data_IF_366713500762
#
_entry.id   IF_366713500762
#
_cell.length_a   1.000
_cell.length_b   1.000
_cell.length_c   1.000
_cell.angle_alpha   90.00
_cell.angle_beta   90.00
_cell.angle_gamma   90.00
#
_symmetry.space_group_name_H-M   'P 1'
#
loop_
_entity.id
_entity.type
_entity.pdbx_description
1 polymer ?
#
# COMPACT_ATOMS: atom_id res chain seq x y z
N UNK A 1 -7.12 -3.94 -13.04
CA UNK A 1 -5.91 -3.61 -13.13
C UNK A 1 -5.65 -4.98 -13.25
N UNK A 2 -4.64 -5.42 -14.36
CA UNK A 2 -3.84 -6.61 -14.58
C UNK A 2 -2.55 -6.47 -14.68
N UNK A 3 -2.08 -7.23 -13.33
CA UNK A 3 -0.33 -7.24 -14.07
C UNK A 3 -0.34 -8.53 -15.04
N UNK A 4 1.01 -8.31 -15.84
CA UNK A 4 1.59 -9.62 -16.20
C UNK A 4 2.57 -9.83 -15.46
N UNK A 5 3.15 -11.24 -15.80
CA UNK A 5 4.54 -11.83 -15.04
C UNK A 5 5.57 -11.66 -16.11
N UNK A 6 6.49 -10.67 -15.48
CA UNK A 6 8.15 -11.41 -16.01
C UNK A 6 8.36 -12.61 -17.20
N UNK A 7 9.36 -12.46 -17.70
CA UNK A 7 10.18 -13.82 -18.56
C UNK A 7 10.81 -14.52 -17.65
N UNK A 8 11.21 -15.55 -17.84
CA UNK A 8 12.20 -16.33 -16.94
C UNK A 8 13.39 -16.07 -17.51
N UNK A 9 14.71 -16.31 -16.90
CA UNK A 9 16.21 -16.37 -17.36
C UNK A 9 16.44 -17.09 -18.84
N UNK A 10 16.99 -16.44 -18.78
CA UNK A 10 17.31 -16.45 -20.80
C UNK A 10 18.28 -18.21 -20.45
N UNK A 11 17.92 -19.29 -21.11
CA UNK A 11 18.85 -20.38 -21.07
C UNK A 11 19.62 -20.91 -22.13
N UNK A 12 20.77 -21.15 -22.03
CA UNK A 12 21.96 -21.28 -22.87
C UNK A 12 21.72 -22.46 -23.88
N UNK A 13 21.60 -22.06 -24.72
CA UNK A 13 21.21 -22.66 -25.96
C UNK A 13 22.57 -22.67 -27.02
N UNK A 14 22.53 -24.04 -27.44
CA UNK A 14 23.55 -24.32 -28.10
C UNK A 14 23.97 -23.92 -29.27
N UNK A 15 24.69 -24.15 -30.61
CA UNK A 15 24.74 -23.49 -32.06
C UNK A 15 23.85 -24.63 -32.72
N UNK A 16 22.78 -23.90 -33.58
CA UNK A 16 21.46 -24.41 -34.15
C UNK A 16 20.47 -25.43 -33.52
N UNK A 17 20.37 -24.74 -31.61
CA UNK A 17 19.49 -25.57 -30.94
C UNK A 17 18.37 -24.74 -31.18
N UNK A 18 17.08 -25.46 -31.11
CA UNK A 18 15.67 -24.80 -30.45
C UNK A 18 15.47 -23.90 -29.41
N UNK A 19 14.72 -22.22 -29.70
CA UNK A 19 14.62 -21.63 -29.13
C UNK A 19 14.01 -21.65 -28.41
N UNK A 20 13.78 -21.79 -26.89
CA UNK A 20 12.26 -21.73 -26.25
C UNK A 20 11.94 -20.99 -26.07
N UNK A 21 10.19 -20.99 -26.39
CA UNK A 21 9.23 -19.61 -26.11
C UNK A 21 8.77 -19.77 -25.04
N UNK A 22 8.22 -19.02 -24.34
CA UNK A 22 7.42 -18.54 -22.76
C UNK A 22 6.55 -17.64 -23.35
N UNK A 23 5.55 -17.29 -23.03
CA UNK A 23 4.67 -16.45 -22.87
C UNK A 23 4.25 -16.21 -21.28
N UNK A 24 4.36 -14.60 -21.39
CA UNK A 24 3.66 -13.80 -20.25
C UNK A 24 2.71 -14.43 -19.91
N UNK A 25 2.54 -15.03 -18.45
CA UNK A 25 1.06 -15.14 -17.70
C UNK A 25 0.53 -14.03 -17.37
N UNK A 26 -0.63 -13.84 -17.40
CA UNK A 26 -1.79 -13.15 -16.08
C UNK A 26 -1.30 -13.33 -14.98
N UNK A 27 -0.82 -12.22 -14.37
CA UNK A 27 -0.46 -11.77 -12.84
C UNK A 27 -2.10 -11.95 -12.12
N UNK A 28 -2.01 -11.55 -10.84
CA UNK A 28 -3.46 -11.12 -10.21
C UNK A 28 -4.22 -10.01 -10.68
N UNK A 29 -5.55 -9.60 -10.97
CA UNK A 29 -6.82 -9.19 -11.49
C UNK A 29 -7.15 -8.55 -10.38
N UNK A 30 -6.85 -6.74 -9.76
CA UNK A 30 -7.83 -6.36 -9.31
C UNK A 30 -8.66 -4.95 -9.63
N UNK A 31 -10.03 -5.28 -8.94
CA UNK A 31 -10.69 -4.20 -9.54
C UNK A 31 -11.35 -2.75 -8.53
N UNK A 32 -10.47 -1.68 -8.87
CA UNK A 32 -10.87 -0.40 -7.83
C UNK A 32 -12.01 0.19 -7.75
N UNK A 33 -12.84 -0.07 -6.94
CA UNK A 33 -14.56 0.98 -6.55
C UNK A 33 -14.43 2.47 -6.40
N UNK A 34 -14.31 3.26 -7.14
CA UNK A 34 -14.51 4.57 -6.99
C UNK A 34 -15.51 5.01 -6.00
N UNK A 35 -15.33 5.60 -4.65
CA UNK A 35 -16.20 6.05 -3.90
C UNK A 35 -16.03 7.72 -3.84
N UNK A 36 -17.41 8.51 -4.12
CA UNK A 36 -17.38 9.86 -3.60
C UNK A 36 -17.72 9.71 -2.44
N UNK A 37 -16.92 10.98 -1.94
CA UNK A 37 -17.13 11.59 -1.21
C UNK A 37 -17.96 13.44 -0.81
N UNK A 38 -19.11 13.38 0.11
CA UNK A 38 -19.45 14.80 -0.40
C UNK A 38 -19.70 15.29 0.99
N UNK A 39 -20.01 16.66 1.06
CA UNK A 39 -20.35 16.97 2.58
C UNK A 39 -20.88 18.65 2.24
N UNK A 40 -22.16 18.84 2.48
CA UNK A 40 -22.36 20.07 2.39
C UNK A 40 -22.39 21.25 3.26
N UNK A 41 -22.77 22.30 3.73
CA UNK A 41 -23.12 22.95 4.77
C UNK A 41 -24.39 23.85 4.36
N UNK A 42 -25.75 24.39 5.62
CA UNK A 42 -26.51 24.83 5.18
C UNK A 42 -26.07 26.25 5.85
N UNK A 43 -26.49 27.42 5.23
CA UNK A 43 -26.65 28.27 6.16
C UNK A 43 -28.24 28.96 5.80
N UNK A 44 -28.66 29.36 6.88
CA UNK A 44 -29.65 29.64 7.19
C UNK A 44 -29.79 31.39 7.00
N UNK A 45 -31.07 32.22 6.21
CA UNK A 45 -31.34 33.21 6.18
C UNK A 45 -31.51 33.97 7.31
N UNK A 46 -32.00 33.55 8.65
CA UNK A 46 -31.56 34.20 9.50
C UNK A 46 -30.44 34.63 10.48
N UNK A 47 -29.47 33.65 9.51
CA UNK A 47 -27.92 33.91 10.42
C UNK A 47 -27.58 35.34 9.33
N UNK A 48 -28.14 35.07 8.13
CA UNK A 48 -27.75 36.32 7.48
C UNK A 48 -28.03 37.63 7.79
N UNK A 49 -29.34 37.43 8.41
CA UNK A 49 -30.18 38.96 9.01
C UNK A 49 -29.90 39.12 10.17
N UNK A 50 -29.36 38.57 10.83
CA UNK A 50 -28.32 39.05 12.26
C UNK A 50 -27.40 39.05 11.90
N UNK A 51 -26.18 39.67 11.28
CA UNK A 51 -25.32 39.90 10.73
C UNK A 51 -24.16 38.98 11.51
N UNK A 52 -24.59 37.45 11.59
CA UNK A 52 -23.95 36.37 11.86
C UNK A 52 -22.39 36.37 11.00
N UNK A 53 -22.30 37.22 9.76
CA UNK A 53 -20.82 36.96 9.17
C UNK A 53 -19.76 35.78 9.50
N UNK A 54 -19.41 36.32 10.55
CA UNK A 54 -18.05 35.21 11.54
C UNK A 54 -18.44 33.84 10.91
N UNK A 55 -19.89 33.41 11.99
CA UNK A 55 -20.06 32.25 11.20
C UNK A 55 -20.22 31.79 10.17
N UNK A 56 -20.81 32.38 9.46
CA UNK A 56 -20.94 32.22 7.79
C UNK A 56 -19.73 31.90 6.58
N UNK A 57 -18.79 32.87 7.15
CA UNK A 57 -17.27 32.94 6.90
C UNK A 57 -16.27 31.85 7.26
N UNK A 58 -16.78 31.14 8.69
CA UNK A 58 -15.89 30.20 8.95
C UNK A 58 -16.44 28.53 8.49
N UNK A 59 -17.86 28.53 7.91
CA UNK A 59 -17.82 27.56 7.27
C UNK A 59 -17.11 27.09 6.30
N UNK A 60 -17.08 27.90 5.24
CA UNK A 60 -16.31 26.99 3.96
C UNK A 60 -14.73 26.39 4.27
N UNK A 61 -14.08 27.08 5.82
CA UNK A 61 -12.65 26.75 6.44
C UNK A 61 -13.23 25.31 7.08
N UNK A 62 -13.99 25.35 7.74
CA UNK A 62 -14.42 24.17 8.41
C UNK A 62 -14.33 22.72 7.44
N UNK A 63 -15.30 23.19 6.42
CA UNK A 63 -15.42 22.39 5.13
C UNK A 63 -14.48 21.95 4.51
N UNK A 64 -13.44 22.87 4.22
CA UNK A 64 -12.11 22.55 3.61
C UNK A 64 -11.32 21.93 4.61
N UNK A 65 -10.89 21.54 5.97
CA UNK A 65 -10.49 21.10 6.72
C UNK A 65 -11.36 19.61 7.12
N UNK A 66 -12.71 19.63 6.86
CA UNK A 66 -13.25 18.36 7.05
C UNK A 66 -12.63 17.23 6.04
N UNK A 67 -12.68 17.94 4.48
CA UNK A 67 -12.16 17.13 3.24
C UNK A 67 -10.45 16.96 3.48
N UNK A 68 -9.49 17.50 4.35
CA UNK A 68 -8.33 17.12 4.18
C UNK A 68 -8.54 15.96 5.32
N UNK A 69 -8.85 16.13 6.44
CA UNK A 69 -9.24 14.86 7.56
C UNK A 69 -9.40 13.51 6.74
N UNK A 70 -10.52 13.88 5.60
CA UNK A 70 -11.28 12.85 5.28
C UNK A 70 -10.29 11.80 4.31
N UNK A 71 -9.31 13.09 3.50
CA UNK A 71 -7.77 12.41 2.69
C UNK A 71 -6.77 11.88 3.95
N UNK A 72 -6.91 12.33 4.84
CA UNK A 72 -5.66 12.13 5.99
C UNK A 72 -5.93 10.48 6.48
N UNK A 73 -7.55 10.31 6.87
CA UNK A 73 -7.88 8.99 7.61
C UNK A 73 -7.68 8.16 6.41
N UNK A 74 -8.20 8.27 5.48
CA UNK A 74 -8.30 7.63 4.06
C UNK A 74 -6.63 6.43 4.00
N UNK A 75 -5.98 8.14 3.84
CA UNK A 75 -4.29 7.58 4.17
C UNK A 75 -4.03 6.55 5.09
N UNK A 76 -4.25 6.99 6.44
CA UNK A 76 -3.85 6.12 7.37
C UNK A 76 -4.75 4.58 7.68
N UNK A 77 -5.93 4.63 7.24
CA UNK A 77 -6.90 3.36 6.66
C UNK A 77 -5.60 2.40 6.03
N UNK A 78 -4.86 2.47 4.95
CA UNK A 78 -4.03 1.66 4.40
C UNK A 78 -3.71 0.87 5.43
N UNK A 79 -2.73 1.42 6.06
CA UNK A 79 -1.59 0.90 7.24
C UNK A 79 -2.24 0.46 8.33
N UNK A 80 -3.43 0.93 8.92
CA UNK A 80 -4.20 0.23 10.01
C UNK A 80 -5.09 -0.77 9.74
N UNK A 81 -5.53 -1.08 8.57
CA UNK A 81 -5.86 -2.32 8.06
C UNK A 81 -5.14 -3.34 7.18
N UNK A 82 -4.19 -2.75 6.41
CA UNK A 82 -3.58 -3.96 5.45
C UNK A 82 -2.45 -5.03 6.25
N UNK A 83 -2.94 -4.55 7.82
CA UNK A 83 -2.38 -6.08 8.49
C UNK A 83 -3.48 -6.86 9.01
N UNK A 84 -4.64 -6.60 8.73
CA UNK A 84 -5.93 -7.13 9.29
C UNK A 84 -6.73 -8.12 8.21
N UNK A 85 -6.59 -9.32 8.24
CA UNK A 85 -7.40 -10.46 7.35
C UNK A 85 -8.61 -9.88 6.74
N UNK A 86 -8.98 -9.94 5.62
CA UNK A 86 -9.80 -9.28 5.33
C UNK A 86 -10.12 -7.96 4.88
N UNK A 87 -8.83 -7.54 5.17
CA UNK A 87 -8.70 -5.73 5.43
C UNK A 87 -10.09 -5.21 6.63
N UNK A 88 -10.06 -5.39 7.71
CA UNK A 88 -11.03 -5.28 8.53
C UNK A 88 -12.32 -5.01 7.74
N UNK A 89 -12.98 -5.84 7.07
CA UNK A 89 -14.06 -5.56 6.33
C UNK A 89 -14.31 -4.12 4.88
N UNK A 90 -12.90 -3.81 4.82
CA UNK A 90 -12.43 -3.05 4.01
C UNK A 90 -11.54 -3.59 2.87
N UNK A 91 -12.51 -4.28 1.72
CA UNK A 91 -12.18 -5.36 0.70
C UNK A 91 -10.82 -4.51 -0.36
N UNK A 92 -10.56 -3.08 -0.17
CA UNK A 92 -10.10 -2.40 -1.20
C UNK A 92 -8.41 -2.47 -0.01
N UNK A 93 -7.95 -3.62 0.80
CA UNK A 93 -6.54 -3.45 1.45
C UNK A 93 -6.48 -5.13 1.55
N UNK A 94 -7.10 -5.68 0.80
CA UNK A 94 -6.92 -6.90 0.01
C UNK A 94 -5.98 -7.22 -1.09
N UNK A 95 -5.39 -8.13 -1.48
CA UNK A 95 -4.24 -8.56 -2.47
C UNK A 95 -5.03 -8.88 -3.05
N UNK A 96 -4.74 -9.26 -4.41
CA UNK A 96 -5.37 -9.90 -5.68
C UNK A 96 -4.92 -11.74 -4.75
N UNK A 97 -3.91 -11.80 -3.95
CA UNK A 97 -4.26 -13.46 -3.56
C UNK A 97 -4.79 -13.76 -2.05
N UNK A 98 -6.05 -12.73 -2.23
CA UNK A 98 -7.04 -12.67 -0.81
C UNK A 98 -6.47 -12.50 0.50
N UNK A 99 -5.34 -11.82 0.59
CA UNK A 99 -4.06 -11.50 1.40
C UNK A 99 -3.84 -10.40 2.36
N UNK A 100 -4.58 -9.69 3.13
CA UNK A 100 -4.00 -8.22 3.44
C UNK A 100 -2.40 -8.03 3.06
N UNK A 101 -2.83 -6.75 2.90
CA UNK A 101 -1.60 -6.05 2.48
C UNK A 101 -0.14 -6.37 2.75
N UNK A 102 -0.12 -6.31 4.43
CA UNK A 102 0.71 -6.88 4.93
C UNK A 102 0.51 -8.25 5.79
N UNK A 103 0.92 -9.39 5.37
CA UNK A 103 1.01 -10.39 5.04
C UNK A 103 2.38 -11.15 5.18
N UNK A 104 2.38 -12.47 6.13
CA UNK A 104 3.69 -13.46 6.25
C UNK A 104 3.51 -14.44 5.20
N UNK A 105 2.41 -13.91 4.53
CA UNK A 105 2.60 -14.94 3.33
C UNK A 105 1.47 -14.81 2.23
N UNK A 106 2.47 -14.40 1.48
CA UNK A 106 2.23 -13.78 -0.26
C UNK A 106 2.23 -14.54 -0.94
N UNK A 107 1.64 -15.76 -1.66
CA UNK A 107 1.76 -16.41 -2.30
C UNK A 107 1.60 -15.64 -4.16
N UNK A 108 2.67 -16.27 -5.09
CA UNK A 108 2.49 -15.59 -6.75
C UNK A 108 1.39 -16.26 -7.46
N UNK A 109 0.61 -16.06 -8.43
CA UNK A 109 -0.50 -16.87 -9.03
C UNK A 109 -0.17 -18.29 -9.28
N UNK A 110 1.07 -18.62 -9.37
CA UNK A 110 1.30 -20.13 -9.50
C UNK A 110 0.68 -20.92 -8.35
N UNK A 111 1.43 -20.73 -7.44
CA UNK A 111 1.14 -20.98 -6.09
C UNK A 111 2.38 -21.54 -5.11
N UNK A 112 3.48 -21.45 -6.42
CA UNK A 112 5.23 -21.76 -5.65
C UNK A 112 5.55 -21.08 -4.80
N UNK A 113 5.54 -19.88 -5.11
CA UNK A 113 6.65 -18.74 -4.06
C UNK A 113 5.52 -17.99 -3.35
N UNK A 114 6.02 -18.65 -1.54
CA UNK A 114 5.58 -17.54 -0.64
C UNK A 114 6.77 -16.81 -0.48
N UNK A 115 6.15 -15.24 0.02
CA UNK A 115 6.92 -14.25 0.62
C UNK A 115 6.25 -13.81 1.78
N UNK A 116 6.74 -13.33 2.93
CA UNK A 116 7.01 -12.55 3.79
C UNK A 116 6.80 -10.77 3.56
N UNK A 117 6.14 -10.25 3.65
CA UNK A 117 6.47 -8.57 3.44
C UNK A 117 6.27 -8.00 5.63
N UNK A 118 5.88 -8.88 6.20
CA UNK A 118 6.08 -8.63 7.70
C UNK A 118 6.52 -9.23 8.37
N UNK A 119 7.10 -8.50 9.47
CA UNK A 119 7.58 -8.79 10.57
C UNK A 119 7.00 -8.22 11.90
N UNK A 120 6.87 -8.95 12.94
CA UNK A 120 6.79 -8.51 14.47
C UNK A 120 8.03 -7.43 15.24
N UNK A 121 8.98 -8.12 14.90
CA UNK A 121 10.32 -7.29 15.57
C UNK A 121 10.09 -6.28 15.80
N UNK A 122 10.54 -5.46 16.91
CA UNK A 122 10.44 -4.12 17.76
C UNK A 122 11.72 -3.69 16.73
N UNK A 123 11.17 -2.13 16.57
CA UNK A 123 11.93 -0.78 15.55
C UNK A 123 13.73 -1.18 16.42
N UNK A 124 14.46 -1.49 16.14
CA UNK A 124 15.88 -1.49 16.23
C UNK A 124 17.26 -0.96 15.25
N UNK A 125 18.26 -1.13 15.33
CA UNK A 125 19.07 -0.86 14.00
C UNK A 125 19.28 -2.23 13.80
N UNK A 126 19.43 -3.26 14.28
CA UNK A 126 19.91 -4.54 13.66
C UNK A 126 18.25 -5.16 13.02
N UNK A 127 17.27 -4.77 13.60
CA UNK A 127 15.74 -5.61 12.96
C UNK A 127 15.54 -4.70 11.59
N UNK A 128 16.19 -3.21 11.58
CA UNK A 128 16.06 -2.13 10.26
C UNK A 128 16.81 -2.99 9.18
N UNK A 129 18.12 -3.71 10.06
CA UNK A 129 18.95 -3.80 8.59
C UNK A 129 18.80 -4.86 7.84
N UNK A 130 17.82 -6.10 9.00
CA UNK A 130 17.90 -7.44 8.66
C UNK A 130 16.34 -7.44 7.88
N UNK A 131 15.51 -6.30 7.71
CA UNK A 131 14.29 -6.13 6.86
C UNK A 131 14.81 -5.60 5.59
N UNK A 132 16.23 -4.53 5.80
CA UNK A 132 16.49 -4.26 4.61
C UNK A 132 16.97 -5.01 3.96
N UNK A 133 17.86 -5.87 4.09
CA UNK A 133 18.66 -7.20 3.49
C UNK A 133 17.59 -7.88 2.87
N UNK A 134 16.13 -8.08 3.60
CA UNK A 134 15.30 -8.84 3.20
C UNK A 134 14.58 -8.76 1.64
N UNK A 135 13.97 -7.08 2.09
CA UNK A 135 13.82 -6.46 0.84
C UNK A 135 14.84 -6.78 -0.88
N UNK A 136 16.09 -6.33 -0.12
CA UNK A 136 16.49 -6.80 -1.76
C UNK A 136 16.53 -8.11 -1.78
N UNK A 137 16.25 -9.33 -1.32
CA UNK A 137 16.19 -10.20 -1.68
C UNK A 137 14.83 -11.25 -1.88
N UNK A 138 14.04 -9.84 -2.48
CA UNK A 138 12.83 -10.35 -2.88
C UNK A 138 12.67 -10.72 -4.62
N UNK A 139 11.75 -11.97 -4.62
CA UNK A 139 11.66 -12.54 -5.73
C UNK A 139 10.01 -12.10 -6.65
N UNK A 140 10.05 -11.96 -7.57
CA UNK A 140 9.07 -11.65 -8.71
C UNK A 140 8.64 -13.01 -8.78
N UNK A 141 7.28 -12.90 -9.85
CA UNK A 141 6.57 -14.14 -9.88
C UNK A 141 7.21 -15.20 -10.87
N UNK A 142 8.11 -15.06 -10.84
CA UNK A 142 9.34 -16.40 -11.77
C UNK A 142 10.60 -16.66 -10.90
N UNK A 143 10.80 -16.33 -9.70
CA UNK A 143 11.58 -16.40 -8.71
C UNK A 143 13.24 -16.06 -8.96
N UNK A 144 12.88 -15.04 -9.49
CA UNK A 144 14.28 -13.87 -9.47
C UNK A 144 14.28 -12.94 -8.62
N UNK A 145 15.12 -12.25 -8.45
CA UNK A 145 15.35 -11.66 -7.47
C UNK A 145 15.41 -9.68 -7.94
N UNK A 146 14.48 -9.50 -7.35
CA UNK A 146 13.82 -8.03 -7.94
C UNK A 146 14.84 -6.69 -7.09
N UNK A 147 15.45 -6.11 -7.18
CA UNK A 147 16.22 -4.75 -6.54
C UNK A 147 15.37 -3.86 -6.04
N UNK A 148 15.44 -3.97 -4.88
CA UNK A 148 14.20 -3.17 -4.23
C UNK A 148 15.52 -2.00 -3.04
N UNK A 149 15.23 -0.86 -3.43
CA UNK A 149 15.86 0.04 -2.51
C UNK A 149 14.44 0.71 -1.67
N UNK A 150 14.67 0.40 -0.59
CA UNK A 150 14.04 1.19 0.94
C UNK A 150 14.56 2.54 0.80
N UNK A 151 13.66 3.30 0.66
CA UNK A 151 13.65 5.34 0.85
C UNK A 151 13.02 5.87 1.52
N UNK A 152 12.20 5.41 2.47
CA UNK A 152 11.07 5.93 3.48
C UNK A 152 11.02 5.32 4.78
N UNK A 153 11.25 5.72 5.76
CA UNK A 153 10.84 4.94 6.71
C UNK A 153 9.54 5.31 7.58
N UNK A 154 8.73 5.30 7.53
CA UNK A 154 7.66 5.55 8.03
C UNK A 154 7.32 5.24 9.53
N UNK A 155 7.28 5.79 10.54
CA UNK A 155 6.65 5.58 12.16
C UNK A 155 5.89 6.21 12.84
N UNK A 156 5.13 5.79 13.42
CA UNK A 156 4.33 6.54 14.59
C UNK A 156 5.29 7.69 15.17
N UNK A 157 4.26 8.77 15.72
CA UNK A 157 5.17 9.87 16.41
C UNK A 157 5.75 9.15 17.63
N UNK A 158 5.57 8.12 18.69
CA UNK A 158 5.96 7.65 19.75
C UNK A 158 7.35 7.10 19.28
N UNK A 159 7.81 7.10 18.10
CA UNK A 159 8.86 6.45 17.49
C UNK A 159 10.20 7.26 16.83
N UNK A 160 9.44 8.32 16.26
CA UNK A 160 9.73 9.20 16.11
C UNK A 160 11.66 9.52 16.50
N UNK A 161 12.08 9.54 17.47
CA UNK A 161 13.06 9.51 18.23
C UNK A 161 14.10 8.51 17.87
N UNK A 162 13.39 7.10 18.50
CA UNK A 162 13.78 5.81 18.08
C UNK A 162 14.31 5.85 16.41
N UNK A 163 13.62 6.14 15.58
CA UNK A 163 13.79 6.22 14.30
C UNK A 163 15.11 7.52 13.93
N UNK A 164 14.98 8.51 14.39
CA UNK A 164 16.30 9.04 14.13
C UNK A 164 17.60 9.05 14.85
N UNK A 165 17.50 8.13 15.72
CA UNK A 165 18.89 7.46 16.24
C UNK A 165 19.22 6.30 15.40
N UNK A 166 18.67 5.46 14.90
CA UNK A 166 18.55 4.22 14.44
C UNK A 166 19.29 4.77 12.73
N UNK A 167 18.75 5.64 11.76
CA UNK A 167 19.53 6.40 10.77
C UNK A 167 20.50 7.10 10.82
#
# INVERSE_FOLDING_TARGET
>A
DTSLSGYSQLEETPELGAIKYEDAAPGWEVTYTHKKFAKGAAISQEMIDDNKWNMVRRTPKALALSKMRTLETAGADVFNYGFVAGGGGKAKFVGGDSQPLFSASHVNRAGDITQSNRTTAPLTQSNLQTVIAAMKKRLDSKGQIIEFQPSILLVPTELEFTARIIL
#
